data_IF_832151066697
#
_entry.id   IF_832151066697
#
_cell.length_a   1.000
_cell.length_b   1.000
_cell.length_c   1.000
_cell.angle_alpha   90.00
_cell.angle_beta   90.00
_cell.angle_gamma   90.00
#
_symmetry.space_group_name_H-M   'P 1'
#
loop_
_entity.id
_entity.type
_entity.pdbx_description
1 polymer ?
#
# COMPACT_ATOMS: atom_id res chain seq x y z
N UNK A 1 -12.09 1.85 -6.87
CA UNK A 1 -13.33 1.00 -6.09
C UNK A 1 -13.13 -0.57 -5.90
N UNK A 2 -13.12 -1.23 -6.87
CA UNK A 2 -13.03 -2.84 -6.91
C UNK A 2 -12.23 -3.38 -5.95
N UNK A 3 -10.94 -2.86 -5.46
CA UNK A 3 -10.12 -3.33 -4.82
C UNK A 3 -10.52 -3.33 -3.36
N UNK A 4 -11.19 -1.93 -2.84
CA UNK A 4 -12.13 -2.06 -1.40
C UNK A 4 -13.22 -2.82 -1.18
N UNK A 5 -13.83 -3.16 -2.31
CA UNK A 5 -14.76 -3.99 -2.37
C UNK A 5 -14.43 -5.71 -2.08
N UNK A 6 -13.49 -5.87 -3.01
CA UNK A 6 -12.59 -7.37 -2.17
C UNK A 6 -12.11 -7.37 -1.15
N UNK A 7 -11.30 -6.03 -0.72
CA UNK A 7 -11.07 -5.60 0.70
C UNK A 7 -11.91 -6.32 1.78
N UNK A 8 -13.47 -5.84 1.44
CA UNK A 8 -14.54 -5.91 2.22
C UNK A 8 -15.21 -7.63 2.27
N UNK A 9 -14.94 -7.81 0.95
CA UNK A 9 -15.46 -9.37 0.79
C UNK A 9 -14.24 -10.26 0.91
N UNK A 10 -13.21 -10.11 1.55
CA UNK A 10 -12.15 -10.54 2.25
C UNK A 10 -11.62 -11.77 1.26
N UNK A 11 -11.41 -11.04 -0.09
CA UNK A 11 -10.67 -11.94 -1.46
C UNK A 11 -9.62 -11.88 -0.76
N UNK A 12 -8.74 -10.83 0.26
CA UNK A 12 -7.35 -10.97 0.24
C UNK A 12 -7.28 -10.43 1.20
N UNK A 13 -6.28 -10.01 2.24
CA UNK A 13 -5.66 -9.59 3.01
C UNK A 13 -4.79 -8.12 2.63
N UNK A 14 -5.10 -7.01 3.05
CA UNK A 14 -4.47 -5.97 2.83
C UNK A 14 -3.34 -5.91 4.37
N UNK A 15 -1.50 -5.20 4.24
CA UNK A 15 -0.76 -5.15 4.63
C UNK A 15 -0.77 -3.94 5.23
N UNK A 16 -0.81 -3.30 6.10
CA UNK A 16 0.27 -1.74 6.41
C UNK A 16 0.56 -1.50 7.41
N UNK A 17 1.11 -0.21 7.71
CA UNK A 17 1.98 0.15 9.24
C UNK A 17 1.42 1.76 9.36
N UNK A 18 1.80 1.75 10.72
CA UNK A 18 1.68 3.11 10.92
C UNK A 18 2.24 4.36 10.11
N UNK A 19 2.97 3.86 9.81
CA UNK A 19 4.29 5.27 8.83
C UNK A 19 3.24 5.03 7.04
N UNK A 20 2.75 4.14 6.43
CA UNK A 20 1.91 4.01 5.56
C UNK A 20 0.85 4.85 5.75
N UNK A 21 -0.10 4.79 7.03
CA UNK A 21 -1.54 4.97 7.17
C UNK A 21 -1.44 6.71 6.55
N UNK A 22 0.22 7.05 7.73
CA UNK A 22 0.38 8.52 7.77
C UNK A 22 0.35 8.88 6.24
N UNK A 23 1.15 8.17 5.56
CA UNK A 23 1.44 8.82 4.41
C UNK A 23 0.44 8.88 3.49
N UNK A 24 -0.29 7.64 3.46
CA UNK A 24 -2.04 8.01 2.72
C UNK A 24 -2.39 8.96 2.76
N UNK A 25 -2.66 9.22 4.56
CA UNK A 25 -3.63 10.49 4.84
C UNK A 25 -3.14 11.55 4.05
N UNK A 26 -1.62 11.67 3.95
CA UNK A 26 -1.31 13.29 3.54
C UNK A 26 -1.32 13.31 1.95
N UNK A 27 -1.24 12.28 1.44
CA UNK A 27 -1.31 11.98 -0.12
C UNK A 27 -2.67 12.68 -0.58
N UNK A 28 -3.44 11.68 0.07
CA UNK A 28 -4.83 11.80 -0.27
C UNK A 28 -5.75 12.72 -0.06
N UNK A 29 -5.34 13.67 1.03
CA UNK A 29 -5.81 15.20 1.38
C UNK A 29 -5.19 15.99 1.01
N UNK A 30 -3.98 15.96 0.05
CA UNK A 30 -3.68 17.08 -0.63
C UNK A 30 -4.73 17.55 -1.58
N UNK A 31 -4.86 19.33 -1.84
CA UNK A 31 -5.61 19.74 -2.61
C UNK A 31 -6.25 19.05 -4.08
N UNK A 32 -4.87 19.06 -4.60
CA UNK A 32 -5.45 18.47 -6.40
C UNK A 32 -5.66 16.96 -6.25
N UNK A 33 -5.43 16.30 -4.98
CA UNK A 33 -6.06 15.08 -4.89
C UNK A 33 -7.61 15.17 -4.45
N UNK A 34 -8.19 15.79 -3.56
CA UNK A 34 -9.10 16.21 -3.10
C UNK A 34 -10.02 16.35 -4.49
N UNK A 35 -9.70 17.47 -5.04
CA UNK A 35 -10.27 17.88 -6.33
C UNK A 35 -10.59 16.99 -7.71
N UNK A 36 -9.28 15.76 -7.42
CA UNK A 36 -10.09 14.79 -8.78
C UNK A 36 -10.31 13.96 -8.09
N UNK A 37 -10.76 13.74 -6.89
CA UNK A 37 -11.43 12.63 -6.58
C UNK A 37 -12.95 13.20 -6.62
N UNK A 38 -13.04 14.34 -6.00
CA UNK A 38 -14.38 14.55 -5.64
C UNK A 38 -14.91 14.06 -4.61
N UNK A 39 -13.66 14.20 -3.87
CA UNK A 39 -13.96 13.45 -2.35
C UNK A 39 -13.57 14.37 -1.15
N UNK A 40 -14.17 14.53 -0.18
CA UNK A 40 -14.19 15.61 1.36
C UNK A 40 -13.04 14.87 1.84
N UNK A 41 -12.07 16.07 2.86
CA UNK A 41 -11.78 15.32 4.03
C UNK A 41 -12.14 14.03 5.22
N UNK A 42 -13.63 14.68 5.02
CA UNK A 42 -14.39 13.43 6.16
C UNK A 42 -14.42 12.38 5.15
N UNK A 43 -14.53 11.81 3.93
CA UNK A 43 -14.70 11.00 3.10
C UNK A 43 -13.28 10.19 3.17
N UNK A 44 -12.46 10.68 2.84
CA UNK A 44 -10.77 10.04 3.65
C UNK A 44 -10.62 9.76 4.72
N UNK A 45 -11.48 10.29 5.69
CA UNK A 45 -11.15 9.99 6.78
C UNK A 45 -12.00 8.51 7.12
N UNK A 46 -12.88 8.38 6.66
CA UNK A 46 -13.61 7.28 6.19
C UNK A 46 -13.09 6.29 5.57
N UNK A 47 -12.23 6.58 4.92
CA UNK A 47 -11.72 5.37 3.71
C UNK A 47 -10.60 4.99 4.33
N UNK A 48 -9.85 5.87 5.06
CA UNK A 48 -8.81 5.43 6.33
C UNK A 48 -9.34 4.45 6.81
N UNK A 49 -10.26 4.75 7.93
CA UNK A 49 -10.46 4.24 8.68
C UNK A 49 -11.04 2.82 8.48
N UNK A 50 -12.02 2.44 7.36
CA UNK A 50 -11.92 1.30 7.07
C UNK A 50 -11.10 0.38 6.59
N UNK A 51 -9.81 0.94 5.46
CA UNK A 51 -8.27 0.71 5.62
C UNK A 51 -7.71 0.19 6.88
N UNK A 52 -8.01 0.87 7.60
CA UNK A 52 -6.98 0.60 9.36
C UNK A 52 -7.70 -0.89 9.79
N UNK A 53 -9.36 -0.69 10.13
CA UNK A 53 -9.67 -1.96 9.98
C UNK A 53 -9.73 -3.36 9.24
N UNK A 54 -9.54 -3.14 8.04
CA UNK A 54 -9.44 -4.44 7.42
C UNK A 54 -8.14 -5.00 7.13
N UNK A 55 -6.79 -4.10 7.39
CA UNK A 55 -5.61 -4.44 7.38
C UNK A 55 -4.86 -5.52 8.32
N UNK A 56 -3.86 -5.80 8.29
CA UNK A 56 -3.10 -6.45 8.81
C UNK A 56 -1.82 -5.53 9.08
N UNK A 57 -2.06 -5.03 10.70
CA UNK A 57 -0.92 -4.09 11.10
C UNK A 57 0.23 -4.52 11.39
N UNK A 58 1.29 -3.95 10.15
CA UNK A 58 2.75 -5.08 10.67
C UNK A 58 3.61 -3.12 11.19
N UNK A 59 4.12 -3.86 12.42
CA UNK A 59 5.71 -3.24 13.11
C UNK A 59 6.64 -3.51 12.75
N UNK A 60 7.70 -2.51 12.09
CA UNK A 60 8.51 -2.77 11.33
C UNK A 60 10.06 -3.15 12.20
N UNK A 61 10.31 -4.12 11.84
CA UNK A 61 11.31 -4.32 13.20
C UNK A 61 12.77 -4.44 12.54
N UNK A 62 12.90 -4.33 10.97
CA UNK A 62 14.36 -3.92 10.30
C UNK A 62 14.25 -2.91 9.67
N UNK A 63 15.11 -2.29 9.41
CA UNK A 63 15.55 -0.59 8.30
C UNK A 63 16.08 -1.61 7.29
N UNK A 64 15.77 -1.97 5.97
CA UNK A 64 16.88 -2.72 4.89
C UNK A 64 17.30 -1.48 4.19
N UNK A 65 17.32 -0.10 4.42
CA UNK A 65 18.00 0.98 3.65
C UNK A 65 19.61 0.96 3.89
N UNK A 66 19.75 1.73 2.71
CA UNK A 66 19.25 1.87 1.53
C UNK A 66 18.89 1.17 0.47
N UNK A 67 17.97 0.39 0.26
CA UNK A 67 17.34 -0.18 -0.54
C UNK A 67 16.91 0.61 -2.32
N UNK A 68 15.89 1.31 -1.44
CA UNK A 68 15.31 2.09 -3.06
C UNK A 68 15.76 3.48 -2.60
N UNK A 69 15.28 4.07 -3.89
CA UNK A 69 15.84 5.73 -4.29
C UNK A 69 14.54 6.33 -3.29
N UNK A 70 13.28 6.24 -2.94
CA UNK A 70 12.75 6.96 -2.59
C UNK A 70 12.23 6.44 -1.30
N UNK A 71 12.07 6.87 -0.15
CA UNK A 71 11.92 6.85 1.16
C UNK A 71 10.72 6.40 1.61
N UNK A 72 9.84 6.66 0.82
CA UNK A 72 8.29 6.15 0.72
C UNK A 72 8.07 5.27 0.35
N UNK A 73 8.93 4.49 -1.21
CA UNK A 73 8.77 3.43 -1.62
C UNK A 73 9.56 2.58 -0.58
N UNK A 74 10.84 2.73 0.14
CA UNK A 74 11.36 1.84 1.28
C UNK A 74 10.46 1.33 2.20
N UNK A 75 9.49 2.82 2.80
CA UNK A 75 7.95 2.07 3.63
C UNK A 75 7.22 1.12 3.04
N UNK A 76 6.91 1.36 1.98
CA UNK A 76 6.17 -0.22 1.12
C UNK A 76 7.15 -1.18 1.48
N UNK A 77 8.26 -1.11 1.01
CA UNK A 77 8.89 -2.40 1.15
C UNK A 77 8.91 -3.02 2.12
N UNK A 78 9.63 -2.07 3.02
CA UNK A 78 10.03 -2.85 5.15
C UNK A 78 8.58 -3.47 4.84
N UNK A 79 7.18 -2.79 4.79
CA UNK A 79 6.34 -3.63 5.60
C UNK A 79 5.87 -4.30 4.47
N UNK A 80 6.04 -4.93 3.50
CA UNK A 80 6.04 -5.85 2.75
C UNK A 80 6.93 -7.14 3.04
N UNK A 81 8.38 -6.53 3.60
CA UNK A 81 9.12 -7.91 4.16
C UNK A 81 8.60 -8.35 5.09
N UNK A 82 8.71 -7.31 6.54
CA UNK A 82 8.18 -7.29 7.63
C UNK A 82 6.98 -8.17 7.84
N UNK A 83 5.73 -8.22 7.06
CA UNK A 83 4.91 -8.45 7.04
C UNK A 83 4.56 -10.35 5.94
N UNK A 84 5.85 -10.20 5.62
CA UNK A 84 5.44 -11.53 5.04
C UNK A 84 4.72 -11.55 3.61
N UNK A 85 4.54 -10.36 2.85
CA UNK A 85 3.67 -10.32 1.69
C UNK A 85 3.87 -10.89 0.41
N UNK A 86 2.79 -11.64 -0.05
CA UNK A 86 2.90 -12.19 -1.23
C UNK A 86 3.45 -11.30 -2.77
N UNK A 87 2.98 -10.15 -2.50
CA UNK A 87 2.93 -8.95 -3.52
C UNK A 87 2.75 -7.21 -3.27
N UNK A 88 3.32 -6.91 -3.78
CA UNK A 88 3.43 -5.25 -3.85
C UNK A 88 2.44 -4.79 -4.68
N UNK A 89 1.59 -4.42 -4.54
CA UNK A 89 0.12 -3.48 -5.82
C UNK A 89 0.98 -2.12 -6.24
N UNK A 90 1.45 -1.89 -7.01
CA UNK A 90 2.20 -0.48 -7.53
C UNK A 90 1.93 -0.52 -9.16
N UNK A 91 2.01 0.77 -9.38
CA UNK A 91 1.92 1.19 -10.92
C UNK A 91 3.36 1.56 -11.52
N UNK A 92 4.76 1.59 -10.78
CA UNK A 92 5.76 2.27 -10.75
C UNK A 92 6.73 0.92 -10.11
N UNK A 93 6.67 -0.58 -11.14
CA UNK A 93 7.32 -1.18 -10.77
C UNK A 93 8.84 -1.65 -10.80
N UNK A 94 9.40 -0.40 -11.86
CA UNK A 94 10.68 -0.20 -11.53
C UNK A 94 11.44 -0.07 -10.63
N UNK A 95 10.54 0.92 -10.00
CA UNK A 95 11.04 1.25 -8.44
C UNK A 95 11.59 0.40 -7.40
N UNK A 96 10.55 -0.72 -7.56
CA UNK A 96 11.05 -1.72 -6.45
C UNK A 96 12.13 -2.87 -7.37
N UNK A 97 11.85 -2.67 -8.64
CA UNK A 97 12.87 -4.60 -9.52
C UNK A 97 14.22 -4.42 -8.90
N UNK A 98 14.81 -3.75 -8.42
CA UNK A 98 16.20 -3.55 -7.90
C UNK A 98 16.20 -4.00 -6.27
N UNK A 99 15.24 -4.37 -5.77
CA UNK A 99 15.22 -4.39 -4.42
C UNK A 99 14.82 -6.06 -4.18
N UNK A 100 14.00 -6.35 -4.81
CA UNK A 100 12.61 -7.48 -4.78
C UNK A 100 12.82 -8.73 -5.01
N UNK A 101 13.80 -8.94 -5.63
CA UNK A 101 14.76 -10.32 -6.15
C UNK A 101 15.24 -11.15 -5.00
N UNK A 102 15.40 -10.68 -4.06
CA UNK A 102 16.08 -11.46 -2.86
C UNK A 102 14.97 -11.58 -1.85
N UNK A 103 13.58 -11.34 -1.96
CA UNK A 103 12.65 -11.15 -0.99
C UNK A 103 11.10 -12.52 -1.77
N UNK A 104 11.20 -12.70 -3.10
CA UNK A 104 10.21 -13.77 -3.37
C UNK A 104 8.74 -12.64 -2.80
N UNK A 105 8.71 -11.78 -3.23
CA UNK A 105 7.42 -10.96 -3.38
C UNK A 105 7.28 -10.20 -4.71
N UNK A 106 6.27 -10.75 -5.18
CA UNK A 106 5.64 -10.06 -6.47
C UNK A 106 5.72 -8.83 -6.95
N UNK A 107 5.57 -8.12 -7.99
CA UNK A 107 5.43 -7.07 -7.90
C UNK A 107 4.01 -7.04 -9.33
N UNK A 108 2.54 -6.50 -8.81
CA UNK A 108 1.52 -6.99 -9.79
C UNK A 108 0.69 -5.27 -9.85
N UNK A 109 0.08 -4.68 -10.61
CA UNK A 109 -0.37 -3.89 -11.43
C UNK A 109 -1.69 -4.21 -10.15
N UNK A 110 -2.40 -3.02 -10.17
CA UNK A 110 -4.03 -3.63 -9.76
C UNK A 110 -4.90 -4.26 -10.57
N UNK A 111 -4.71 -3.95 -11.61
CA UNK A 111 -5.13 -4.62 -12.86
C UNK A 111 -5.00 -6.32 -13.00
N UNK A 112 -3.58 -6.31 -12.73
CA UNK A 112 -2.79 -7.69 -13.00
C UNK A 112 -3.54 -8.62 -11.26
N UNK A 113 -3.61 -7.85 -9.98
CA UNK A 113 -3.45 -8.66 -8.69
C UNK A 113 -4.99 -8.83 -9.08
N UNK A 114 -6.06 -8.35 -9.46
CA UNK A 114 -7.82 -8.21 -9.44
C UNK A 114 -7.97 -9.45 -10.42
N UNK A 115 -6.87 -9.71 -11.55
CA UNK A 115 -8.03 -10.86 -12.80
C UNK A 115 -6.84 -12.26 -11.93
N UNK A 116 -5.95 -12.12 -11.06
CA UNK A 116 -5.40 -13.30 -10.00
C UNK A 116 -6.40 -13.63 -8.99
N UNK A 117 -7.11 -12.95 -8.64
CA UNK A 117 -8.23 -13.14 -7.79
C UNK A 117 -9.83 -14.50 -8.81
#
# INVERSE_FOLDING_TARGET
>A
YQLLNEIINNRFKLITSVPLMLEYEDVLKRKNMLDRSGLSNMDIDVLLNMIAKTSIHQISHFLWRPQLRDAKDEMVLETAINGEADAIITFNKADFESAIHNFGIKLLTSGEFLRSL
#
